data_IF_343093756886
#
_entry.id   IF_343093756886
#
_cell.length_a   1.000
_cell.length_b   1.000
_cell.length_c   1.000
_cell.angle_alpha   90.00
_cell.angle_beta   90.00
_cell.angle_gamma   90.00
#
_symmetry.space_group_name_H-M   'P 1'
#
loop_
_entity.id
_entity.type
_entity.pdbx_description
1 polymer ?
#
# COMPACT_ATOMS: atom_id res chain seq x y z
N UNK A 1 29.38 -33.82 -17.74
CA UNK A 1 28.19 -33.79 -17.93
C UNK A 1 27.00 -33.63 -16.97
N UNK A 2 27.30 -32.30 -16.70
CA UNK A 2 26.46 -31.85 -15.31
C UNK A 2 25.55 -30.98 -16.10
N UNK A 3 23.96 -31.70 -16.01
CA UNK A 3 22.71 -31.38 -16.15
C UNK A 3 23.03 -29.39 -14.92
N UNK A 4 23.01 -29.05 -15.82
CA UNK A 4 22.60 -27.61 -15.40
C UNK A 4 20.98 -27.83 -15.52
N UNK A 5 20.04 -28.17 -13.94
CA UNK A 5 18.49 -27.86 -14.21
C UNK A 5 18.15 -26.45 -13.70
N UNK A 6 18.11 -25.62 -14.72
CA UNK A 6 17.42 -24.31 -14.73
C UNK A 6 16.15 -24.55 -14.50
N UNK A 7 15.91 -24.84 -12.99
CA UNK A 7 15.30 -24.89 -11.96
C UNK A 7 13.71 -23.73 -12.43
N UNK A 8 12.96 -23.42 -13.00
CA UNK A 8 11.87 -22.47 -13.42
C UNK A 8 11.41 -22.01 -12.23
N UNK A 9 11.45 -20.13 -11.61
CA UNK A 9 11.20 -20.18 -10.27
C UNK A 9 9.73 -21.09 -10.05
N UNK A 10 9.25 -21.53 -9.37
CA UNK A 10 8.17 -22.04 -8.77
C UNK A 10 7.28 -20.64 -8.29
N UNK A 11 6.03 -20.90 -8.46
CA UNK A 11 5.10 -19.98 -8.51
C UNK A 11 4.70 -19.20 -7.16
N UNK A 12 5.37 -19.69 -6.22
CA UNK A 12 5.54 -18.89 -4.83
C UNK A 12 7.07 -18.52 -4.35
N UNK A 13 8.05 -18.71 -5.21
CA UNK A 13 9.12 -18.14 -5.02
C UNK A 13 9.55 -16.93 -4.36
N UNK A 14 8.36 -16.10 -5.49
CA UNK A 14 8.69 -14.78 -4.98
C UNK A 14 8.20 -14.29 -3.44
N UNK A 15 7.22 -15.22 -2.91
CA UNK A 15 7.08 -14.68 -1.48
C UNK A 15 7.93 -15.55 -0.30
N UNK A 16 8.33 -16.77 -1.02
CA UNK A 16 9.47 -17.12 0.18
C UNK A 16 10.96 -16.09 0.03
N UNK A 17 11.16 -15.78 -1.16
CA UNK A 17 12.22 -14.70 -1.33
C UNK A 17 12.05 -13.35 -0.51
N UNK A 18 11.01 -12.96 -0.19
CA UNK A 18 10.34 -11.99 0.36
C UNK A 18 10.57 -11.75 1.97
N UNK A 19 10.03 -13.50 2.31
CA UNK A 19 10.70 -14.01 4.07
C UNK A 19 12.24 -14.25 4.03
N UNK A 20 12.98 -14.12 3.30
CA UNK A 20 14.47 -14.06 3.39
C UNK A 20 15.27 -13.19 2.88
N UNK A 21 15.04 -12.13 2.21
CA UNK A 21 15.48 -10.77 2.43
C UNK A 21 15.90 -9.89 2.82
N UNK A 22 15.14 -10.03 4.05
CA UNK A 22 15.47 -9.31 5.48
C UNK A 22 16.54 -10.11 6.21
N UNK A 23 17.01 -11.53 5.81
CA UNK A 23 17.58 -12.42 6.65
C UNK A 23 19.03 -12.12 6.16
N UNK A 24 19.22 -11.44 4.35
CA UNK A 24 20.51 -11.54 3.47
C UNK A 24 21.42 -10.14 4.68
N UNK A 25 20.49 -9.22 5.12
CA UNK A 25 21.08 -7.61 5.78
C UNK A 25 20.47 -7.70 6.76
N UNK A 26 20.48 -8.40 7.80
CA UNK A 26 19.70 -8.59 9.30
C UNK A 26 20.08 -7.36 9.34
N UNK A 27 21.30 -6.81 9.72
CA UNK A 27 21.81 -4.96 10.24
C UNK A 27 20.78 -3.81 9.98
N UNK A 28 20.60 -3.75 8.75
CA UNK A 28 20.19 -3.25 7.72
C UNK A 28 18.95 -2.70 8.15
N UNK A 29 17.77 -4.05 8.09
CA UNK A 29 16.48 -4.44 8.02
C UNK A 29 16.14 -4.19 9.39
N UNK A 30 16.96 -4.14 10.35
CA UNK A 30 16.49 -4.10 11.91
C UNK A 30 16.73 -2.40 11.86
N UNK A 31 17.42 -1.57 11.37
CA UNK A 31 17.37 -0.18 11.51
C UNK A 31 16.17 0.49 10.54
N UNK A 32 16.29 0.03 9.53
CA UNK A 32 14.44 -0.04 8.48
C UNK A 32 13.53 -0.47 9.16
N UNK A 33 13.23 -1.60 9.89
CA UNK A 33 12.58 -1.98 10.94
C UNK A 33 11.86 -1.15 11.91
N UNK A 34 13.15 -1.00 12.60
CA UNK A 34 12.75 0.18 13.37
C UNK A 34 12.49 1.61 13.67
N UNK A 35 12.74 2.19 12.19
CA UNK A 35 12.27 3.29 12.08
C UNK A 35 10.72 2.99 11.31
N UNK A 36 10.37 1.65 10.56
CA UNK A 36 8.45 1.54 10.04
C UNK A 36 7.61 1.15 11.55
N UNK A 37 8.69 0.53 12.70
CA UNK A 37 7.71 0.74 13.79
C UNK A 37 7.50 1.71 14.94
N UNK A 38 8.80 2.34 14.58
CA UNK A 38 8.87 3.79 15.34
C UNK A 38 7.53 4.50 14.57
N UNK A 39 7.47 4.85 13.33
CA UNK A 39 6.72 5.73 12.24
C UNK A 39 5.39 5.52 12.63
N UNK A 40 4.89 3.84 12.23
CA UNK A 40 3.74 3.34 12.53
C UNK A 40 3.48 3.91 13.47
N UNK A 41 3.29 3.66 15.37
CA UNK A 41 3.51 3.48 16.62
C UNK A 41 3.44 5.17 16.62
N UNK A 42 3.93 5.97 16.19
CA UNK A 42 3.99 7.31 16.24
C UNK A 42 2.47 7.88 15.49
N UNK A 43 2.47 7.71 14.22
CA UNK A 43 1.43 7.70 13.71
C UNK A 43 0.03 7.08 14.32
N UNK A 44 0.15 5.49 14.35
CA UNK A 44 -1.20 5.28 15.44
C UNK A 44 -1.78 6.52 16.68
N UNK A 45 -0.34 6.19 17.21
CA UNK A 45 -0.76 7.30 18.65
C UNK A 45 -1.16 8.80 18.49
N UNK A 46 -0.58 9.41 17.28
CA UNK A 46 -1.39 10.85 17.08
C UNK A 46 -2.59 9.90 16.30
N UNK A 47 -2.88 9.38 15.80
CA UNK A 47 -4.48 9.63 15.35
C UNK A 47 -5.51 8.98 16.62
N UNK A 48 -4.55 8.13 17.67
CA UNK A 48 -5.87 8.02 18.63
C UNK A 48 -5.97 9.39 19.81
N UNK A 49 -4.48 10.45 19.84
CA UNK A 49 -4.66 11.58 20.43
C UNK A 49 -5.68 12.53 20.09
N UNK A 50 -5.38 12.60 18.37
CA UNK A 50 -5.72 14.27 17.37
C UNK A 50 -7.26 13.77 17.02
N UNK A 51 -7.69 12.49 16.62
CA UNK A 51 -9.06 12.57 16.07
C UNK A 51 -9.97 11.73 16.80
N UNK A 52 -9.68 10.58 17.55
CA UNK A 52 -10.51 9.87 18.55
C UNK A 52 -11.38 11.02 19.25
N UNK A 53 -10.50 11.68 20.01
CA UNK A 53 -11.72 12.37 20.95
C UNK A 53 -12.34 13.99 20.33
N UNK A 54 -12.61 14.20 19.60
CA UNK A 54 -13.38 14.50 18.32
C UNK A 54 -14.12 13.92 17.64
N UNK A 55 -14.09 12.73 17.43
CA UNK A 55 -14.77 12.01 17.22
C UNK A 55 -15.86 11.03 17.90
N UNK A 56 -15.27 11.11 19.68
CA UNK A 56 -15.83 10.53 20.19
C UNK A 56 -16.86 11.75 20.83
N UNK A 57 -16.55 13.60 20.73
CA UNK A 57 -17.24 14.06 20.71
C UNK A 57 -18.60 14.33 19.95
N UNK A 58 -18.66 14.37 18.49
CA UNK A 58 -19.21 14.39 17.79
C UNK A 58 -20.38 13.45 18.20
N UNK A 59 -19.90 11.59 18.09
CA UNK A 59 -20.72 10.63 18.93
C UNK A 59 -21.88 11.13 20.01
N UNK A 60 -21.25 11.45 21.13
CA UNK A 60 -21.95 12.19 22.14
C UNK A 60 -22.62 13.12 21.80
N UNK A 61 -22.80 13.69 20.76
CA UNK A 61 -23.98 15.19 20.82
C UNK A 61 -24.90 14.58 19.94
N UNK A 62 -23.99 13.37 18.56
CA UNK A 62 -25.18 13.36 18.09
C UNK A 62 -26.41 12.10 18.56
N UNK A 63 -25.59 11.64 19.75
CA UNK A 63 -26.75 10.87 20.57
C UNK A 63 -27.36 11.66 21.46
N UNK A 64 -27.05 12.94 22.05
CA UNK A 64 -27.85 13.50 22.39
C UNK A 64 -28.85 14.62 21.72
N UNK A 65 -29.01 14.37 20.64
CA UNK A 65 -29.43 15.10 19.32
C UNK A 65 -30.67 14.09 19.18
N UNK A 66 -30.45 13.05 19.21
CA UNK A 66 -31.98 11.95 18.51
C UNK A 66 -32.81 12.09 19.94
N UNK A 67 -32.45 12.58 21.30
CA UNK A 67 -32.97 12.72 22.30
C UNK A 67 -33.67 14.27 22.41
N UNK A 68 -33.22 15.18 22.08
CA UNK A 68 -33.58 16.37 21.88
C UNK A 68 -34.89 17.00 21.24
N UNK A 69 -35.93 17.32 21.71
CA UNK A 69 -37.17 17.73 20.70
C UNK A 69 -36.78 18.72 19.32
N UNK A 70 -36.93 18.44 18.27
CA UNK A 70 -36.79 19.65 17.31
C UNK A 70 -37.27 20.85 17.03
N UNK A 71 -38.23 21.67 17.87
CA UNK A 71 -38.37 22.78 17.89
C UNK A 71 -37.99 23.45 18.78
N UNK A 72 -36.98 22.91 19.31
CA UNK A 72 -36.05 23.51 21.00
C UNK A 72 -34.55 24.07 20.21
N UNK A 73 -34.90 25.09 21.24
CA UNK A 73 -33.30 26.08 21.06
C UNK A 73 -31.78 25.31 21.00
N UNK A 74 -32.02 24.25 22.28
CA UNK A 74 -31.12 23.33 22.44
C UNK A 74 -30.66 22.52 21.45
N UNK A 75 -32.08 21.77 20.48
CA UNK A 75 -31.79 21.16 19.55
C UNK A 75 -30.74 21.97 18.45
N UNK A 76 -31.22 23.24 18.34
CA UNK A 76 -30.88 23.89 17.05
C UNK A 76 -29.31 24.25 17.36
N UNK A 77 -28.73 24.62 18.76
CA UNK A 77 -27.53 24.94 19.57
C UNK A 77 -26.66 23.38 19.42
N UNK A 78 -27.10 22.25 19.55
CA UNK A 78 -26.86 20.76 19.34
C UNK A 78 -26.16 21.02 17.60
N UNK A 79 -27.22 21.25 16.97
CA UNK A 79 -27.11 20.99 15.58
C UNK A 79 -25.59 21.87 14.75
N UNK A 80 -25.27 23.28 15.76
CA UNK A 80 -24.55 23.81 15.55
C UNK A 80 -22.91 23.30 15.93
N UNK A 81 -22.95 22.75 17.46
CA UNK A 81 -22.23 22.37 18.13
C UNK A 81 -21.16 21.22 16.74
N UNK A 82 -22.34 20.63 16.45
CA UNK A 82 -22.13 19.04 15.58
C UNK A 82 -21.55 19.50 14.36
N UNK A 83 -22.09 20.85 13.50
CA UNK A 83 -21.20 21.37 13.17
C UNK A 83 -19.97 21.58 12.88
N UNK A 84 -19.93 22.23 14.10
CA UNK A 84 -18.37 23.08 14.14
C UNK A 84 -17.46 21.69 14.21
N UNK A 85 -17.55 20.91 15.42
CA UNK A 85 -16.86 19.86 15.94
C UNK A 85 -16.58 18.86 14.29
N UNK A 86 -17.52 18.42 13.61
CA UNK A 86 -17.07 18.16 12.09
C UNK A 86 -16.38 18.83 11.05
N UNK A 87 -16.49 19.66 11.05
CA UNK A 87 -15.45 21.04 10.60
C UNK A 87 -13.90 21.03 10.75
N UNK A 88 -14.06 20.80 12.32
CA UNK A 88 -13.17 21.13 13.52
C UNK A 88 -12.07 19.21 12.60
N UNK A 89 -13.17 18.85 12.82
CA UNK A 89 -12.54 17.03 12.14
C UNK A 89 -12.02 16.85 10.69
N UNK A 90 -12.24 17.90 10.00
CA UNK A 90 -12.09 17.74 8.75
C UNK A 90 -10.70 18.60 8.54
N UNK A 91 -10.65 19.22 9.17
CA UNK A 91 -9.54 20.62 9.23
C UNK A 91 -8.34 19.77 9.75
N UNK A 92 -8.22 19.41 11.33
CA UNK A 92 -7.72 18.63 11.87
C UNK A 92 -7.07 16.84 11.07
N UNK A 93 -8.23 16.46 10.79
CA UNK A 93 -7.93 14.88 9.53
C UNK A 93 -7.65 15.25 8.39
N UNK A 94 -8.02 16.49 8.47
CA UNK A 94 -6.90 16.64 6.41
C UNK A 94 -5.46 16.65 6.50
N UNK A 95 -5.56 17.63 7.74
CA UNK A 95 -4.23 18.04 8.36
C UNK A 95 -3.14 16.38 8.97
N UNK A 96 -3.79 15.73 9.64
CA UNK A 96 -3.19 14.47 9.86
C UNK A 96 -2.89 13.27 9.15
N UNK A 97 -4.01 13.29 8.07
CA UNK A 97 -3.82 13.20 6.58
C UNK A 97 -2.39 13.06 5.83
N UNK A 98 -2.21 14.19 5.87
CA UNK A 98 -1.68 15.03 5.09
C UNK A 98 -0.23 14.24 5.63
N UNK A 99 -0.20 14.64 6.83
CA UNK A 99 0.96 14.11 7.46
C UNK A 99 1.96 12.29 7.44
N UNK A 100 0.71 12.07 7.83
CA UNK A 100 0.96 10.62 7.75
C UNK A 100 1.32 10.28 6.42
N UNK A 101 0.79 10.31 5.50
CA UNK A 101 1.26 10.10 3.85
C UNK A 101 2.37 10.78 3.62
N UNK A 102 2.75 11.63 3.51
CA UNK A 102 4.04 12.58 3.92
C UNK A 102 5.16 11.17 4.85
N UNK A 103 5.26 10.72 5.98
CA UNK A 103 5.62 9.96 6.61
C UNK A 103 5.98 8.67 5.87
N UNK A 104 4.60 7.53 5.73
CA UNK A 104 4.23 6.99 5.16
C UNK A 104 5.35 6.67 4.03
N UNK A 105 5.21 7.51 2.78
CA UNK A 105 5.81 7.89 1.87
C UNK A 105 7.20 7.71 2.25
N UNK A 106 8.21 8.70 2.97
CA UNK A 106 9.43 8.38 3.36
C UNK A 106 9.92 7.34 3.87
N UNK A 107 9.43 6.72 4.87
CA UNK A 107 9.59 5.15 5.43
C UNK A 107 9.38 4.14 4.21
N UNK A 108 8.64 3.92 3.02
CA UNK A 108 7.77 3.34 1.94
C UNK A 108 9.15 3.41 0.85
N UNK A 109 9.77 4.37 0.75
CA UNK A 109 10.52 4.75 0.23
C UNK A 109 12.26 4.12 0.60
N UNK A 110 12.61 5.00 1.91
CA UNK A 110 13.44 3.80 2.06
C UNK A 110 13.82 2.70 2.36
N UNK A 111 12.51 1.32 2.69
CA UNK A 111 12.49 0.55 2.52
C UNK A 111 12.66 0.27 1.10
N UNK A 112 12.07 0.39 0.46
CA UNK A 112 12.03 0.23 -1.39
C UNK A 112 14.14 0.04 -1.79
N UNK A 113 14.60 1.56 -1.31
CA UNK A 113 15.96 1.10 -1.32
C UNK A 113 16.72 0.22 -0.68
N UNK A 114 16.50 -0.12 0.55
CA UNK A 114 16.89 -1.14 1.46
C UNK A 114 17.20 -2.06 0.50
N UNK A 115 15.82 -2.37 0.30
CA UNK A 115 15.66 -4.15 -0.57
C UNK A 115 15.83 -4.12 -1.65
N UNK A 116 16.22 -2.84 -2.70
CA UNK A 116 16.55 -2.86 -4.09
C UNK A 116 18.38 -2.96 -4.07
N UNK A 117 18.88 -2.56 -2.41
CA UNK A 117 20.46 -2.79 -2.56
C UNK A 117 20.61 -4.11 -2.38
N UNK A 118 20.16 -4.85 -1.50
CA UNK A 118 20.21 -6.04 -0.50
C UNK A 118 19.97 -6.75 -1.82
N UNK A 119 19.07 -7.08 -2.24
CA UNK A 119 18.80 -7.53 -3.32
C UNK A 119 19.89 -7.84 -4.81
N UNK A 120 20.63 -6.60 -5.23
CA UNK A 120 21.43 -6.29 -6.17
C UNK A 120 22.97 -6.78 -5.86
N UNK A 121 22.78 -7.47 -4.62
CA UNK A 121 24.46 -8.06 -3.92
C UNK A 121 24.80 -7.08 -3.37
N UNK A 122 24.36 -6.00 -2.53
CA UNK A 122 25.61 -4.66 -2.23
C UNK A 122 25.35 -5.66 -0.96
N UNK A 123 25.45 -7.06 -0.30
CA UNK A 123 25.18 -7.30 1.18
C UNK A 123 25.52 -6.90 2.13
N UNK A 124 26.69 -6.01 1.95
CA UNK A 124 27.37 -5.38 2.97
C UNK A 124 26.74 -3.78 3.39
N UNK A 125 25.97 -3.24 2.22
CA UNK A 125 25.42 -1.95 2.39
C UNK A 125 25.39 -1.57 4.15
N UNK A 126 25.46 -0.01 4.29
CA UNK A 126 25.78 0.38 5.49
C UNK A 126 24.17 1.28 5.00
N UNK A 127 23.39 1.68 6.55
CA UNK A 127 22.54 2.47 6.62
C UNK A 127 22.92 3.95 6.27
N UNK A 128 24.39 4.68 5.98
CA UNK A 128 24.70 5.54 5.73
C UNK A 128 24.80 5.65 4.23
N UNK A 129 25.33 4.63 3.43
CA UNK A 129 25.03 4.29 2.05
C UNK A 129 23.65 3.87 1.84
N UNK A 130 22.95 3.02 2.39
CA UNK A 130 21.65 3.72 1.59
C UNK A 130 21.04 5.25 1.77
N UNK A 131 21.29 5.82 2.96
CA UNK A 131 20.77 7.29 2.82
C UNK A 131 21.50 8.29 1.67
N UNK A 132 22.78 7.98 1.31
CA UNK A 132 23.04 8.92 0.49
C UNK A 132 22.73 8.09 -0.72
N UNK A 133 22.40 6.89 -0.92
CA UNK A 133 22.21 6.36 -2.42
C UNK A 133 20.50 7.13 -2.22
N UNK A 134 19.50 6.94 -1.29
CA UNK A 134 18.32 7.43 -1.42
C UNK A 134 18.57 8.65 -1.88
N UNK A 135 19.08 9.87 -1.29
CA UNK A 135 19.21 11.17 -1.60
C UNK A 135 19.59 11.28 -2.85
N UNK A 136 20.65 10.88 -3.36
CA UNK A 136 20.99 10.91 -4.99
C UNK A 136 20.24 10.12 -6.01
N UNK A 137 19.11 9.66 -5.70
CA UNK A 137 18.26 9.11 -6.50
C UNK A 137 16.70 9.10 -6.10
N UNK A 138 16.47 10.46 -4.84
CA UNK A 138 15.42 10.51 -4.56
C UNK A 138 14.29 10.82 -5.60
N UNK A 139 14.96 11.70 -6.47
CA UNK A 139 13.98 12.64 -7.47
C UNK A 139 13.36 11.26 -8.30
N UNK A 140 13.43 9.95 -8.76
CA UNK A 140 12.93 9.73 -9.23
C UNK A 140 11.68 8.84 -8.43
N UNK A 141 11.86 8.13 -7.86
CA UNK A 141 10.80 7.31 -6.42
C UNK A 141 10.10 8.31 -6.13
N UNK A 142 10.09 9.48 -6.00
CA UNK A 142 9.42 10.64 -5.46
C UNK A 142 8.57 11.05 -6.47
N UNK A 143 9.01 10.97 -7.89
CA UNK A 143 7.80 11.65 -9.08
C UNK A 143 7.10 10.38 -9.34
N UNK A 144 7.63 9.32 -9.08
CA UNK A 144 6.80 8.05 -9.57
C UNK A 144 5.34 8.03 -8.45
N UNK A 145 5.89 8.13 -7.34
CA UNK A 145 4.73 8.43 -6.03
C UNK A 145 4.07 9.24 -6.17
N UNK A 146 4.37 10.55 -5.99
CA UNK A 146 3.37 11.20 -6.58
C UNK A 146 2.34 11.41 -7.66
N UNK A 147 2.99 10.74 -9.26
CA UNK A 147 2.21 10.80 -9.66
C UNK A 147 1.31 9.69 -9.48
N UNK A 148 1.32 8.20 -8.47
CA UNK A 148 0.49 7.35 -8.15
C UNK A 148 -0.23 7.50 -7.86
N UNK A 149 0.05 8.70 -6.32
CA UNK A 149 -1.08 9.36 -5.55
C UNK A 149 -1.92 10.01 -6.11
N UNK A 150 -1.71 10.77 -7.53
CA UNK A 150 -2.93 11.26 -8.30
C UNK A 150 -3.51 10.51 -8.92
N UNK A 151 -3.23 9.52 -9.23
CA UNK A 151 -3.91 8.54 -9.83
C UNK A 151 -5.16 7.88 -9.16
N UNK A 152 -4.56 7.37 -7.47
CA UNK A 152 -4.69 6.74 -6.81
C UNK A 152 -6.43 7.64 -6.67
N UNK A 153 -6.18 8.72 -5.92
CA UNK A 153 -7.45 10.18 -5.48
C UNK A 153 -8.22 9.90 -6.98
N UNK A 154 -8.09 9.94 -8.32
CA UNK A 154 -8.54 10.22 -9.13
C UNK A 154 -9.47 9.15 -9.14
N UNK A 155 -8.74 7.72 -9.04
CA UNK A 155 -9.43 6.10 -9.08
C UNK A 155 -10.71 6.46 -7.91
N UNK A 156 -10.24 6.98 -6.65
CA UNK A 156 -11.35 6.65 -5.52
C UNK A 156 -12.31 7.70 -5.53
N UNK A 157 -12.15 8.99 -6.18
CA UNK A 157 -13.14 10.15 -6.55
C UNK A 157 -14.00 9.73 -7.44
N UNK A 158 -13.79 8.98 -8.90
CA UNK A 158 -14.23 8.11 -9.59
C UNK A 158 -15.50 7.58 -8.97
N UNK A 159 -14.96 6.21 -8.12
CA UNK A 159 -15.62 5.24 -7.42
C UNK A 159 -16.68 6.22 -6.30
N UNK A 160 -16.49 6.95 -5.57
CA UNK A 160 -17.34 7.53 -4.87
C UNK A 160 -18.36 8.61 -5.74
N UNK A 161 -18.06 8.78 -7.06
CA UNK A 161 -19.46 9.62 -7.75
C UNK A 161 -19.98 8.21 -8.00
N UNK A 162 -19.84 6.66 -8.75
CA UNK A 162 -20.70 5.52 -9.18
C UNK A 162 -21.35 5.17 -7.61
N UNK A 163 -20.44 5.64 -6.65
CA UNK A 163 -21.09 4.65 -5.42
C UNK A 163 -22.23 6.05 -4.79
N UNK A 164 -22.24 7.26 -5.01
CA UNK A 164 -23.50 8.55 -5.18
C UNK A 164 -24.50 8.19 -6.19
N UNK A 165 -24.22 7.69 -6.95
CA UNK A 165 -25.01 7.32 -8.71
C UNK A 165 -26.01 6.09 -7.91
N UNK A 166 -25.20 4.98 -7.38
CA UNK A 166 -25.59 3.34 -7.06
C UNK A 166 -27.05 4.45 -5.95
N UNK A 167 -26.94 5.29 -5.27
CA UNK A 167 -27.61 5.60 -4.29
C UNK A 167 -29.38 6.61 -4.35
N UNK A 168 -28.76 7.37 -5.53
CA UNK A 168 -30.06 7.47 -6.15
C UNK A 168 -30.41 6.69 -7.00
N UNK A 169 -30.01 5.72 -8.23
CA UNK A 169 -30.89 4.80 -8.64
C UNK A 169 -31.63 3.94 -7.70
N UNK A 170 -31.15 3.63 -5.99
CA UNK A 170 -31.59 3.10 -4.93
C UNK A 170 -33.29 4.09 -4.73
N UNK A 171 -33.02 5.18 -4.41
CA UNK A 171 -34.04 6.24 -4.52
C UNK A 171 -35.10 6.04 -5.29
N UNK A 172 -34.73 5.57 -6.81
CA UNK A 172 -35.65 6.29 -7.66
C UNK A 172 -36.03 4.77 -8.47
N UNK A 173 -35.88 3.43 -7.63
CA UNK A 173 -36.27 2.64 -8.11
C UNK A 173 -36.08 1.72 -9.07
N UNK A 174 -34.88 2.35 -9.82
CA UNK A 174 -34.07 1.63 -10.88
C UNK A 174 -33.39 0.45 -10.89
N UNK A 175 -34.01 -0.71 -11.01
CA UNK A 175 -33.85 -1.87 -10.25
C UNK A 175 -32.37 -1.97 -11.52
N UNK A 176 -33.10 -2.27 -12.68
CA UNK A 176 -31.95 -2.31 -14.11
C UNK A 176 -30.92 -2.02 -14.13
N UNK A 177 -31.07 -0.54 -13.77
CA UNK A 177 -29.73 0.57 -13.89
C UNK A 177 -29.42 -0.09 -12.69
N UNK A 178 -29.54 -0.66 -11.54
CA UNK A 178 -29.00 -0.48 -10.36
C UNK A 178 -27.97 -2.05 -10.46
N UNK A 179 -28.82 -2.59 -11.33
CA UNK A 179 -27.80 -4.30 -11.49
C UNK A 179 -26.60 -3.80 -11.86
N UNK A 180 -26.67 -3.01 -13.18
CA UNK A 180 -25.85 -2.81 -14.33
C UNK A 180 -24.75 -2.04 -13.37
N UNK A 181 -25.03 -0.75 -12.63
CA UNK A 181 -24.15 -0.11 -12.54
C UNK A 181 -23.54 -1.03 -10.84
N UNK A 182 -24.44 -1.63 -10.49
CA UNK A 182 -23.25 -2.17 -9.19
C UNK A 182 -22.39 -3.12 -9.93
N UNK A 183 -22.70 -4.30 -11.15
CA UNK A 183 -21.84 -5.16 -11.78
C UNK A 183 -20.51 -4.06 -11.84
N UNK A 184 -20.69 -3.48 -12.73
CA UNK A 184 -19.85 -1.79 -12.96
C UNK A 184 -18.71 -1.60 -11.69
N UNK A 185 -19.55 -1.34 -10.74
CA UNK A 185 -18.33 -0.58 -9.46
C UNK A 185 -17.94 -1.91 -9.36
N UNK A 186 -18.43 -3.39 -8.60
CA UNK A 186 -17.93 -4.34 -8.84
C UNK A 186 -16.00 -4.65 -9.50
N UNK A 187 -16.58 -4.44 -10.80
CA UNK A 187 -15.61 -4.36 -11.52
C UNK A 187 -14.82 -3.91 -11.42
N UNK A 188 -14.72 -2.48 -11.50
CA UNK A 188 -14.52 -1.26 -11.09
C UNK A 188 -13.52 -1.66 -10.02
N UNK A 189 -13.93 -2.29 -8.70
CA UNK A 189 -13.42 -2.22 -7.34
C UNK A 189 -12.43 -3.60 -7.57
N UNK A 190 -12.76 -4.69 -8.29
CA UNK A 190 -11.80 -5.74 -8.61
C UNK A 190 -10.36 -5.28 -9.63
N UNK A 191 -10.95 -3.71 -10.40
CA UNK A 191 -9.22 -3.56 -11.33
C UNK A 191 -8.62 -2.90 -10.41
N UNK A 192 -9.35 -2.15 -9.17
CA UNK A 192 -8.85 -0.91 -8.10
C UNK A 192 -7.71 -1.64 -7.83
N UNK A 193 -7.77 -2.97 -7.52
CA UNK A 193 -6.88 -4.06 -6.59
C UNK A 193 -5.38 -4.09 -7.52
N UNK A 194 -5.87 -4.86 -8.41
CA UNK A 194 -4.55 -5.26 -9.28
C UNK A 194 -4.07 -3.35 -9.90
N UNK A 195 -4.86 -2.52 -10.05
CA UNK A 195 -4.28 -1.05 -9.98
C UNK A 195 -2.98 -0.80 -9.41
N UNK A 196 -3.67 -0.83 -7.83
CA UNK A 196 -2.89 -0.58 -6.51
C UNK A 196 -1.74 -1.35 -6.56
N UNK A 197 -1.78 -2.76 -6.82
CA UNK A 197 -0.59 -3.46 -7.03
C UNK A 197 0.54 -2.77 -8.19
N UNK A 198 0.37 -2.94 -9.12
CA UNK A 198 0.78 -2.56 -10.16
C UNK A 198 1.44 -0.67 -10.00
N UNK A 199 0.51 0.22 -9.75
CA UNK A 199 0.59 1.20 -8.66
C UNK A 199 2.53 1.30 -7.81
N UNK A 200 1.90 -0.05 -7.08
CA UNK A 200 3.06 -0.27 -6.22
C UNK A 200 4.20 -0.61 -6.45
N UNK A 201 3.99 -1.35 -7.16
CA UNK A 201 4.91 -1.99 -8.29
C UNK A 201 5.77 -1.41 -9.02
N UNK A 202 5.27 0.36 -9.60
CA UNK A 202 6.14 0.85 -9.86
C UNK A 202 7.26 1.80 -9.55
N UNK A 203 6.54 2.09 -7.61
CA UNK A 203 7.70 2.60 -7.56
C UNK A 203 9.20 1.84 -6.95
N UNK A 204 8.50 0.38 -7.39
CA UNK A 204 9.91 -0.35 -7.22
C UNK A 204 10.40 -0.18 -8.58
N UNK A 205 10.27 -0.16 -9.61
CA UNK A 205 10.95 0.21 -10.49
C UNK A 205 11.70 1.26 -11.10
N UNK A 206 10.83 2.29 -9.96
CA UNK A 206 11.56 3.62 -10.44
C UNK A 206 12.68 3.76 -9.69
N UNK A 207 12.69 3.03 -8.36
CA UNK A 207 13.62 2.72 -7.43
C UNK A 207 15.29 1.74 -8.04
N UNK A 208 14.57 0.73 -8.73
CA UNK A 208 15.53 -0.29 -9.54
C UNK A 208 16.00 0.21 -10.50
N UNK A 209 15.27 1.09 -11.71
CA UNK A 209 15.74 1.67 -13.02
C UNK A 209 16.11 3.14 -12.89
N UNK A 210 17.27 3.39 -12.78
CA UNK A 210 17.69 5.14 -12.65
C UNK A 210 17.16 5.32 -13.70
N UNK A 211 15.74 6.14 -13.70
CA UNK A 211 15.61 6.95 -15.07
C UNK A 211 14.55 7.00 -16.14
N UNK A 212 13.79 6.01 -15.10
CA UNK A 212 12.40 5.27 -15.64
C UNK A 212 11.76 5.63 -14.41
N UNK A 213 10.90 7.20 -14.34
CA UNK A 213 9.88 7.47 -13.39
C UNK A 213 8.35 7.92 -14.07
N UNK A 214 7.98 8.20 -12.96
CA UNK A 214 6.09 8.82 -13.39
C UNK A 214 5.19 7.46 -14.35
N UNK A 215 4.72 7.79 -15.22
CA UNK A 215 4.15 7.56 -16.60
C UNK A 215 5.00 6.10 -16.80
N UNK A 216 6.22 6.60 -17.41
CA UNK A 216 7.34 5.46 -17.99
C UNK A 216 7.58 3.95 -16.87
N UNK A 217 7.72 4.80 -15.22
CA UNK A 217 7.57 3.70 -14.88
C UNK A 217 6.45 3.13 -14.74
N UNK A 218 5.41 3.42 -14.69
CA UNK A 218 4.00 2.77 -14.21
C UNK A 218 3.50 1.46 -15.84
N UNK A 219 4.10 2.55 -16.91
CA UNK A 219 3.91 1.66 -17.99
C UNK A 219 5.14 0.47 -17.85
N UNK A 220 6.16 0.66 -17.52
CA UNK A 220 7.54 -0.50 -17.48
C UNK A 220 6.85 -2.01 -16.36
N UNK A 221 6.33 -1.48 -15.13
CA UNK A 221 5.27 -2.37 -14.23
C UNK A 221 4.65 -2.79 -15.14
N UNK A 222 3.14 -2.35 -15.71
CA UNK A 222 2.52 -3.17 -16.11
C UNK A 222 2.73 -4.02 -17.55
N UNK A 223 3.84 -3.70 -17.54
CA UNK A 223 4.55 -4.55 -18.73
C UNK A 223 4.98 -5.86 -17.60
N UNK A 224 5.66 -5.53 -17.30
CA UNK A 224 6.46 -6.18 -16.16
C UNK A 224 5.21 -7.35 -15.54
N UNK A 225 3.90 -6.98 -14.94
CA UNK A 225 3.33 -7.68 -14.52
C UNK A 225 2.42 -8.17 -15.74
N UNK A 226 2.03 -8.22 -16.67
CA UNK A 226 1.13 -8.98 -17.50
C UNK A 226 2.19 -10.38 -17.84
N UNK A 227 0.85 -11.42 -18.16
CA UNK A 227 1.33 -12.76 -18.25
C UNK A 227 1.46 -13.34 -16.92
N UNK A 228 1.00 -12.68 -15.81
CA UNK A 228 1.44 -13.64 -14.26
C UNK A 228 0.29 -12.99 -13.21
N UNK A 229 -1.13 -12.88 -13.85
CA UNK A 229 -2.38 -12.47 -13.06
C UNK A 229 -2.38 -12.79 -11.79
N UNK A 230 -2.05 -14.04 -11.96
CA UNK A 230 -2.55 -15.04 -10.86
C UNK A 230 -1.00 -14.80 -9.70
N UNK A 231 -0.28 -14.66 -10.24
CA UNK A 231 1.36 -14.42 -9.28
C UNK A 231 0.69 -13.12 -8.27
N UNK A 232 0.26 -11.95 -9.22
CA UNK A 232 -0.66 -10.85 -8.38
C UNK A 232 -1.38 -10.46 -6.99
N UNK A 233 -2.57 -11.92 -8.16
CA UNK A 233 -3.52 -12.06 -7.01
C UNK A 233 -3.04 -13.21 -5.61
N UNK A 234 -2.59 -13.83 -5.61
CA UNK A 234 -2.23 -14.41 -4.82
C UNK A 234 -1.24 -13.51 -3.97
N UNK A 235 -0.32 -12.23 -4.39
CA UNK A 235 0.22 -11.50 -3.68
C UNK A 235 -0.64 -10.56 -3.03
N UNK A 236 -2.13 -9.96 -3.34
CA UNK A 236 -2.81 -9.39 -2.83
C UNK A 236 -3.20 -10.38 -1.69
N UNK A 237 -3.96 -11.24 -2.22
CA UNK A 237 -4.74 -12.34 -1.56
C UNK A 237 -4.02 -12.38 0.06
N UNK A 238 -2.92 -12.83 0.25
CA UNK A 238 -1.72 -13.00 1.09
C UNK A 238 -1.75 -11.45 1.75
N UNK A 239 -1.42 -10.98 1.14
CA UNK A 239 -0.64 -9.30 2.11
C UNK A 239 -2.00 -9.13 2.52
N UNK A 240 -3.64 -8.48 1.69
CA UNK A 240 -4.66 -8.15 2.08
C UNK A 240 -5.49 -9.21 3.29
N UNK A 241 -5.42 -10.38 3.31
CA UNK A 241 -5.25 -11.70 4.20
C UNK A 241 -5.30 -10.79 5.49
N UNK A 242 -3.49 -11.11 5.32
CA UNK A 242 -2.71 -10.56 6.94
C UNK A 242 -3.04 -9.22 7.49
N UNK A 243 -3.13 -8.49 7.32
CA UNK A 243 -3.90 -7.34 6.89
C UNK A 243 -5.28 -7.21 7.80
N UNK A 244 -6.13 -8.15 7.28
CA UNK A 244 -7.17 -8.04 7.94
C UNK A 244 -6.98 -9.01 9.16
N UNK A 245 -6.96 -9.79 9.12
CA UNK A 245 -6.84 -10.64 10.25
C UNK A 245 -5.92 -10.03 11.34
N UNK A 246 -4.99 -9.24 10.76
CA UNK A 246 -4.02 -9.01 11.97
C UNK A 246 -5.34 -7.45 12.57
N UNK A 247 -5.56 -6.58 11.72
CA UNK A 247 -6.67 -6.02 11.96
C UNK A 247 -7.96 -6.26 13.20
N UNK A 248 -8.59 -7.49 12.60
CA UNK A 248 -10.11 -8.08 13.30
C UNK A 248 -9.51 -8.32 14.56
N UNK A 249 -8.12 -8.92 14.70
CA UNK A 249 -8.23 -9.33 16.17
C UNK A 249 -7.07 -7.90 17.19
N UNK A 250 -6.87 -7.03 16.30
CA UNK A 250 -6.55 -5.58 17.24
C UNK A 250 -7.82 -5.02 17.45
N UNK A 251 -8.41 -5.28 16.74
CA UNK A 251 -9.89 -4.49 17.10
C UNK A 251 -11.01 -5.69 18.31
N UNK A 252 -10.59 -6.80 18.35
CA UNK A 252 -11.37 -7.53 19.38
C UNK A 252 -10.34 -7.66 20.76
N UNK A 253 -9.06 -7.46 20.40
CA UNK A 253 -8.36 -7.52 21.63
C UNK A 253 -8.48 -5.85 22.07
N UNK A 254 -8.22 -4.65 21.63
CA UNK A 254 -9.08 -3.54 22.14
C UNK A 254 -10.09 -3.51 23.04
N UNK A 255 -11.46 -4.25 22.55
CA UNK A 255 -12.90 -4.68 23.20
C UNK A 255 -12.46 -5.02 24.26
N UNK A 256 -11.70 -5.93 24.48
CA UNK A 256 -11.20 -7.06 25.68
C UNK A 256 -10.50 -6.09 26.35
N UNK A 257 -9.55 -5.43 26.17
CA UNK A 257 -8.50 -4.69 27.03
C UNK A 257 -9.68 -3.67 28.17
N UNK A 258 -10.43 -3.33 28.04
CA UNK A 258 -11.30 -2.80 28.80
C UNK A 258 -11.00 -1.27 28.88
N UNK A 259 -10.49 -0.37 29.97
CA UNK A 259 -10.43 1.18 30.11
C UNK A 259 -9.12 1.13 30.78
N UNK A 260 -8.05 0.01 30.68
CA UNK A 260 -6.82 0.21 30.58
C UNK A 260 -6.11 0.78 29.84
N UNK A 261 -5.27 2.17 30.22
CA UNK A 261 -4.70 2.90 29.28
C UNK A 261 -2.95 1.96 28.66
N UNK A 262 -3.00 1.37 29.43
CA UNK A 262 -1.13 1.01 29.62
C UNK A 262 -1.50 -0.13 28.59
N UNK A 263 -2.66 -1.08 28.93
CA UNK A 263 -2.83 -2.28 28.26
C UNK A 263 -2.88 -1.87 26.29
N UNK A 264 -3.98 -0.75 26.38
CA UNK A 264 -4.49 -0.10 24.96
C UNK A 264 -2.79 -0.19 24.13
N UNK A 265 -1.67 1.00 24.54
CA UNK A 265 -0.98 1.75 24.66
C UNK A 265 0.12 0.36 24.00
N UNK A 266 -0.12 -0.79 24.95
CA UNK A 266 1.09 -1.94 24.38
C UNK A 266 0.47 -2.65 23.13
N UNK A 267 -0.87 -2.73 22.87
CA UNK A 267 -1.88 -3.51 22.18
C UNK A 267 -1.89 -3.04 20.63
N UNK A 268 -1.78 -1.52 20.87
CA UNK A 268 -1.70 -0.82 19.83
C UNK A 268 -0.12 -0.61 18.92
N UNK A 269 1.17 -0.67 20.24
CA UNK A 269 2.40 -1.22 19.73
C UNK A 269 2.76 -2.41 19.00
N UNK A 270 2.54 -3.50 19.68
CA UNK A 270 1.98 -4.66 19.35
C UNK A 270 1.46 -4.77 18.02
N UNK A 271 0.68 -4.02 17.67
CA UNK A 271 -0.01 -3.75 16.22
C UNK A 271 1.12 -2.95 14.92
N UNK A 272 1.36 -2.24 15.47
CA UNK A 272 2.16 -1.23 14.70
C UNK A 272 3.60 -2.27 14.20
N UNK A 273 3.98 -3.27 15.40
CA UNK A 273 4.98 -4.32 15.07
C UNK A 273 4.62 -5.25 14.04
N UNK A 274 3.43 -5.64 14.46
CA UNK A 274 2.66 -6.71 13.13
C UNK A 274 2.56 -6.12 12.06
N UNK A 275 1.94 -4.88 11.81
CA UNK A 275 2.07 -3.98 10.26
C UNK A 275 2.80 -3.74 9.97
N UNK A 276 4.03 -3.17 10.05
CA UNK A 276 5.29 -3.11 9.92
C UNK A 276 6.07 -4.20 9.17
N UNK A 277 5.53 -5.47 9.79
CA UNK A 277 6.41 -6.56 9.48
C UNK A 277 5.52 -7.11 8.21
N UNK A 278 4.49 -7.08 8.17
CA UNK A 278 3.58 -6.90 6.72
C UNK A 278 4.17 -6.20 5.72
N UNK A 279 4.58 -4.69 5.87
CA UNK A 279 5.07 -3.66 4.79
C UNK A 279 5.81 -4.18 4.41
N UNK A 280 7.29 -5.07 4.91
CA UNK A 280 8.50 -4.99 5.13
C UNK A 280 8.55 -6.17 4.37
N UNK A 281 7.71 -7.45 4.63
CA UNK A 281 7.33 -8.51 3.63
C UNK A 281 6.74 -8.26 2.26
N UNK A 282 5.73 -7.34 2.24
CA UNK A 282 5.15 -7.05 0.85
C UNK A 282 6.11 -6.34 0.11
N UNK A 283 7.19 -5.52 0.64
CA UNK A 283 7.94 -5.06 -0.03
C UNK A 283 8.97 -5.31 -0.27
N UNK A 284 9.36 -6.35 0.31
CA UNK A 284 10.74 -7.99 -0.03
C UNK A 284 10.10 -8.14 -1.27
N UNK A 285 8.83 -8.98 -1.15
CA UNK A 285 8.31 -9.84 -2.10
C UNK A 285 7.90 -9.24 -3.47
N UNK A 286 7.31 -7.78 -3.22
CA UNK A 286 7.75 -7.44 -4.18
C UNK A 286 8.58 -6.75 -5.48
N UNK A 287 9.79 -6.55 -4.83
CA UNK A 287 11.32 -6.61 -4.98
C UNK A 287 12.00 -7.78 -5.68
N UNK A 288 11.45 -8.99 -5.07
CA UNK A 288 11.75 -10.16 -5.55
C UNK A 288 11.19 -10.60 -6.78
N UNK A 289 9.67 -10.48 -6.46
CA UNK A 289 8.98 -10.31 -8.32
C UNK A 289 9.59 -9.53 -9.31
N UNK A 290 9.70 -8.60 -8.81
CA UNK A 290 10.34 -7.76 -9.76
C UNK A 290 11.46 -8.02 -10.34
N UNK A 291 12.99 -8.45 -9.92
CA UNK A 291 13.87 -9.36 -10.58
C UNK A 291 13.76 -10.68 -11.11
N UNK A 292 12.60 -11.57 -10.66
CA UNK A 292 12.18 -12.32 -11.43
C UNK A 292 12.08 -12.12 -12.91
N UNK A 293 10.95 -11.35 -12.59
CA UNK A 293 10.41 -10.85 -13.68
C UNK A 293 11.38 -10.34 -14.90
N UNK A 294 12.40 -9.38 -14.48
CA UNK A 294 13.38 -8.85 -15.73
C UNK A 294 14.08 -9.57 -15.78
N UNK A 295 14.86 -10.25 -15.52
CA UNK A 295 15.41 -12.04 -15.23
C UNK A 295 15.13 -12.33 -16.55
N UNK A 296 13.53 -12.83 -16.59
CA UNK A 296 12.88 -13.63 -17.12
C UNK A 296 12.90 -13.18 -18.78
N UNK A 297 12.32 -11.77 -18.83
CA UNK A 297 12.34 -11.06 -20.12
C UNK A 297 13.75 -10.80 -20.84
N UNK A 298 14.56 -10.28 -19.77
CA UNK A 298 16.16 -10.38 -20.31
C UNK A 298 16.57 -11.36 -21.02
N UNK A 299 16.44 -12.52 -20.53
CA UNK A 299 17.21 -14.05 -21.02
C UNK A 299 16.03 -14.35 -22.01
N UNK A 300 14.95 -13.78 -22.57
CA UNK A 300 14.13 -14.11 -23.21
C UNK A 300 14.66 -13.61 -24.57
N UNK A 301 14.62 -12.20 -23.93
CA UNK A 301 15.13 -11.06 -25.62
C UNK A 301 17.12 -11.96 -25.78
N UNK A 302 17.48 -12.22 -24.93
CA UNK A 302 18.73 -12.82 -25.27
C UNK A 302 18.78 -14.21 -26.58
N UNK A 303 17.54 -14.69 -25.94
CA UNK A 303 17.53 -16.05 -26.58
C UNK A 303 17.10 -16.04 -28.04
N UNK A 304 16.11 -15.20 -28.26
CA UNK A 304 15.57 -14.50 -29.30
C UNK A 304 16.54 -13.85 -30.09
N UNK A 305 17.32 -12.93 -29.99
CA UNK A 305 18.61 -12.74 -30.13
C UNK A 305 19.74 -13.48 -31.31
N UNK A 306 19.84 -14.65 -30.18
CA UNK A 306 20.68 -15.96 -30.56
C UNK A 306 20.30 -16.65 -31.53
N UNK A 307 18.98 -16.87 -31.55
CA UNK A 307 18.10 -17.85 -32.63
C UNK A 307 17.94 -16.77 -33.65
N UNK A 308 17.97 -15.59 -33.88
CA UNK A 308 18.02 -14.84 -35.18
C UNK A 308 19.21 -14.79 -35.80
N UNK A 309 19.99 -14.96 -34.81
CA UNK A 309 21.86 -14.71 -35.67
C UNK A 309 21.70 -16.20 -36.37
N UNK A 310 21.72 -17.06 -35.37
CA UNK A 310 22.15 -18.75 -36.02
C UNK A 310 21.59 -18.48 -36.77
N UNK A 311 20.17 -18.10 -37.34
CA UNK A 311 19.35 -18.59 -38.59
C UNK A 311 20.08 -17.61 -39.61
N UNK A 312 20.59 -16.53 -39.54
CA UNK A 312 21.15 -15.82 -40.49
C UNK A 312 22.47 -16.64 -41.38
N UNK A 313 23.42 -16.83 -40.22
CA UNK A 313 24.54 -17.60 -40.52
C UNK A 313 24.13 -18.83 -40.98
N UNK A 314 23.13 -19.43 -41.17
CA UNK A 314 22.52 -20.55 -41.91
C UNK A 314 21.87 -20.67 -43.31
N UNK A 315 22.10 -19.02 -43.47
CA UNK A 315 21.39 -18.87 -44.62
C UNK A 315 22.07 -18.23 -45.55
N UNK A 316 23.65 -17.95 -45.14
CA UNK A 316 24.77 -17.64 -45.77
C UNK A 316 25.65 -18.72 -46.59
#
# INVERSE_FOLDING_TARGET
>A
MATSQSIAPSFFSFLKEGVLLPTRNRRLFIAVGAIIVASTTLLLLGSDLALQPLADEIQLDVKALNGTDPGSLEYAKLVQEIQNDTKELLLVGAGYILFAVVVSSAVRILLLFATVLTYSGEQRATFSELLGKANAHLKGPLLTLAFVYVLEIVYIVFLALMGALLVVLIVKQYFVLLILASLLVLSAAISLVYFSFVCSFSVVVAVAEPGCHGAAALGRACRLAKGKKWQVVLFVAVTSALATVLSQVHTLARTCAGSSVALGLLLGFVYAVLMALVQLFAVCAMTAFYYERRENIDGQLGDTVYAKLSTEEANA
#
